data_IF_307832859752
#
_entry.id   IF_307832859752
#
_cell.length_a   1.000
_cell.length_b   1.000
_cell.length_c   1.000
_cell.angle_alpha   90.00
_cell.angle_beta   90.00
_cell.angle_gamma   90.00
#
_symmetry.space_group_name_H-M   'P 1'
#
loop_
_entity.id
_entity.type
_entity.pdbx_description
1 polymer ?
#
# COMPACT_ATOMS: atom_id res chain seq x y z
N UNK A 1 0.47 -1.38 16.03
CA UNK A 1 0.93 -2.22 15.48
C UNK A 1 1.90 -3.00 16.52
N UNK A 2 1.94 -4.05 15.80
CA UNK A 2 3.13 -5.34 17.22
C UNK A 2 3.94 -5.72 16.29
N UNK A 3 5.07 -5.02 16.60
CA UNK A 3 6.22 -5.38 16.21
C UNK A 3 7.34 -7.36 16.66
N UNK A 4 7.39 -7.64 15.56
CA UNK A 4 7.97 -9.36 16.46
C UNK A 4 6.53 -10.36 16.71
N UNK A 5 5.13 -10.03 16.12
CA UNK A 5 3.96 -10.95 16.17
C UNK A 5 4.27 -12.58 16.03
N UNK A 6 5.07 -12.70 14.97
CA UNK A 6 5.76 -13.99 14.66
C UNK A 6 6.61 -14.83 15.66
N UNK A 7 7.74 -14.23 16.87
CA UNK A 7 7.97 -14.45 17.08
C UNK A 7 7.26 -14.77 18.86
N UNK A 8 6.04 -13.58 18.67
CA UNK A 8 5.36 -13.42 20.03
C UNK A 8 4.16 -14.21 19.70
N UNK A 9 3.42 -14.85 18.60
CA UNK A 9 2.35 -15.37 18.31
C UNK A 9 1.26 -15.66 18.93
N UNK A 10 1.88 -17.13 20.03
CA UNK A 10 0.92 -17.38 20.93
C UNK A 10 0.97 -16.62 21.83
N UNK A 11 1.83 -15.78 22.26
CA UNK A 11 1.62 -14.89 23.88
C UNK A 11 0.60 -13.83 23.13
N UNK A 12 0.34 -13.42 22.27
CA UNK A 12 -0.11 -12.54 21.65
C UNK A 12 -1.63 -12.63 21.41
N UNK A 13 -1.76 -13.96 20.95
CA UNK A 13 -3.51 -15.04 20.92
C UNK A 13 -4.10 -14.76 22.17
N UNK A 14 -3.36 -15.62 23.09
CA UNK A 14 -3.48 -15.79 24.30
C UNK A 14 -3.73 -14.27 24.94
N UNK A 15 -3.15 -13.74 24.77
CA UNK A 15 -3.69 -11.82 25.59
C UNK A 15 -4.99 -11.74 25.03
N UNK A 16 -5.44 -11.85 23.87
CA UNK A 16 -6.05 -11.29 23.01
C UNK A 16 -7.54 -11.69 23.26
N UNK A 17 -7.40 -13.20 23.61
CA UNK A 17 -8.52 -14.52 24.02
C UNK A 17 -9.16 -14.31 25.65
N UNK A 18 -7.91 -13.76 26.23
CA UNK A 18 -7.82 -13.38 27.95
C UNK A 18 -8.52 -12.00 27.60
N UNK A 19 -8.86 -11.36 27.08
CA UNK A 19 -9.29 -9.88 26.46
C UNK A 19 -10.87 -9.77 26.54
N UNK A 20 -11.86 -9.10 27.93
CA UNK A 20 -13.21 -9.32 27.99
C UNK A 20 -13.79 -8.32 26.44
N UNK A 21 -14.38 -9.20 25.78
CA UNK A 21 -15.34 -8.86 24.54
C UNK A 21 -14.59 -8.90 23.47
N UNK A 22 -13.42 -9.62 23.15
CA UNK A 22 -12.67 -10.20 22.31
C UNK A 22 -13.33 -11.61 21.89
N UNK A 23 -13.37 -12.13 20.58
CA UNK A 23 -14.07 -13.03 19.95
C UNK A 23 -12.64 -13.42 18.44
N UNK A 24 -12.34 -14.50 18.65
CA UNK A 24 -11.12 -14.64 17.67
C UNK A 24 -12.23 -15.44 16.49
N UNK A 25 -11.81 -14.59 15.07
CA UNK A 25 -12.41 -15.06 13.80
C UNK A 25 -11.82 -15.97 13.36
N UNK A 26 -10.65 -15.21 12.94
CA UNK A 26 -9.23 -15.88 11.65
C UNK A 26 -7.99 -15.72 12.11
N UNK A 27 -7.68 -16.77 12.19
CA UNK A 27 -6.03 -16.78 12.47
C UNK A 27 -5.23 -17.70 11.68
N UNK A 28 -4.16 -16.99 10.75
CA UNK A 28 -3.46 -17.17 10.32
C UNK A 28 -1.60 -16.76 10.57
N UNK A 29 -1.39 -18.33 11.27
CA UNK A 29 0.04 -18.30 12.13
C UNK A 29 1.37 -18.06 11.06
N UNK A 30 2.06 -17.56 11.72
CA UNK A 30 2.69 -16.79 12.33
C UNK A 30 2.26 -15.07 12.14
N UNK A 31 1.35 -14.31 11.49
CA UNK A 31 1.60 -13.19 10.97
C UNK A 31 0.16 -12.70 10.89
N UNK A 32 -0.79 -13.16 11.30
CA UNK A 32 -2.40 -12.63 11.36
C UNK A 32 -2.97 -13.29 12.26
N UNK A 33 -4.05 -12.48 13.05
CA UNK A 33 -4.98 -12.59 14.25
C UNK A 33 -5.89 -11.66 13.59
N UNK A 34 -7.84 -12.48 13.22
CA UNK A 34 -7.99 -11.40 13.36
C UNK A 34 -9.43 -11.73 14.03
N UNK A 35 -10.07 -10.66 14.57
CA UNK A 35 -11.33 -10.65 15.32
C UNK A 35 -11.85 -9.80 15.83
N UNK A 36 -12.97 -9.69 16.58
CA UNK A 36 -13.83 -8.68 17.16
C UNK A 36 -13.41 -8.14 18.62
N UNK A 37 -13.61 -6.87 18.73
CA UNK A 37 -13.21 -6.33 20.25
C UNK A 37 -14.87 -5.43 20.69
N UNK A 38 -15.89 -5.96 21.03
CA UNK A 38 -16.94 -5.44 21.24
C UNK A 38 -17.63 -5.00 20.34
N UNK A 39 -17.90 -6.05 19.70
CA UNK A 39 -18.26 -6.28 18.09
C UNK A 39 -17.78 -5.17 17.08
N UNK A 40 -16.79 -4.71 17.29
CA UNK A 40 -15.75 -4.30 16.37
C UNK A 40 -15.28 -5.26 16.23
N UNK A 41 -14.74 -5.25 14.35
CA UNK A 41 -13.49 -6.13 13.22
C UNK A 41 -12.53 -5.75 13.55
N UNK A 42 -11.62 -6.28 14.11
CA UNK A 42 -10.21 -5.24 14.09
C UNK A 42 -8.85 -6.95 14.34
N UNK A 43 -8.10 -6.56 14.34
CA UNK A 43 -6.95 -7.72 13.80
C UNK A 43 -5.40 -6.98 14.23
N UNK A 44 -4.54 -8.12 14.67
CA UNK A 44 -3.35 -8.24 14.71
C UNK A 44 -2.53 -9.11 13.56
N UNK A 45 -1.73 -8.32 12.94
CA UNK A 45 -0.93 -8.60 11.75
C UNK A 45 0.70 -8.10 12.07
N UNK A 46 1.84 -8.40 11.22
CA UNK A 46 3.02 -7.93 11.49
C UNK A 46 3.28 -7.47 9.97
N UNK A 47 4.20 -6.42 10.38
CA UNK A 47 4.30 -5.50 9.65
C UNK A 47 5.24 -6.08 8.50
N UNK A 48 5.01 -5.54 6.82
CA UNK A 48 5.45 -5.91 6.18
C UNK A 48 6.90 -4.92 5.29
N UNK A 49 6.95 -4.09 6.60
CA UNK A 49 8.27 -2.74 6.15
C UNK A 49 9.05 -2.70 7.84
N UNK A 50 9.66 -2.21 7.59
CA UNK A 50 10.64 -2.00 8.81
C UNK A 50 10.42 -0.73 9.36
N UNK A 51 9.66 0.18 7.97
CA UNK A 51 9.22 1.78 9.17
C UNK A 51 7.96 2.09 9.80
N UNK A 52 7.67 2.74 10.92
CA UNK A 52 6.41 3.08 11.36
C UNK A 52 5.62 3.92 9.91
N UNK A 53 4.59 3.88 10.14
CA UNK A 53 3.50 4.52 9.29
C UNK A 53 3.70 5.84 9.79
N UNK A 54 3.78 6.79 8.60
CA UNK A 54 3.56 8.21 8.42
C UNK A 54 2.75 8.93 8.81
N UNK A 55 2.28 9.55 9.55
CA UNK A 55 1.31 10.23 9.74
C UNK A 55 0.57 11.40 9.62
N UNK A 56 -0.49 12.23 9.89
CA UNK A 56 -0.82 13.36 9.98
C UNK A 56 -2.32 13.17 10.94
N UNK A 57 -2.65 14.60 11.51
CA UNK A 57 -3.57 14.86 12.03
C UNK A 57 -4.41 15.72 11.52
N UNK A 58 -5.68 15.31 11.63
CA UNK A 58 -6.80 16.68 10.83
C UNK A 58 -7.91 16.74 11.95
N UNK A 59 -8.21 17.80 12.15
CA UNK A 59 -9.97 18.06 12.33
C UNK A 59 -10.64 17.63 11.97
N UNK A 60 -11.55 16.93 12.43
CA UNK A 60 -13.18 16.18 11.40
C UNK A 60 -14.14 16.04 12.68
N UNK A 61 -15.19 17.18 12.37
CA UNK A 61 -16.49 17.44 13.36
C UNK A 61 -16.05 17.78 14.89
N UNK A 62 -14.74 18.19 15.02
CA UNK A 62 -14.24 18.93 16.15
C UNK A 62 -13.95 17.65 16.99
N UNK A 63 -13.24 16.38 16.23
CA UNK A 63 -12.40 15.68 16.58
C UNK A 63 -11.04 15.53 16.11
N UNK A 64 -10.06 15.20 16.84
CA UNK A 64 -8.73 14.88 15.82
C UNK A 64 -8.77 13.28 15.83
N UNK A 65 -8.34 12.89 14.47
CA UNK A 65 -7.88 12.05 13.33
C UNK A 65 -6.84 12.03 13.00
N UNK A 66 -5.75 10.77 13.29
CA UNK A 66 -4.65 10.74 12.86
C UNK A 66 -5.15 9.57 11.70
N UNK A 67 -4.52 10.09 10.09
CA UNK A 67 -4.46 9.31 9.26
C UNK A 67 -3.26 9.28 8.86
N UNK A 68 -2.97 8.25 7.77
CA UNK A 68 -1.45 8.35 6.78
C UNK A 68 -1.52 9.53 6.17
N UNK A 69 -0.07 9.53 6.03
CA UNK A 69 0.00 11.03 5.08
C UNK A 69 -0.38 10.71 3.46
N UNK A 70 -0.56 11.72 2.71
CA UNK A 70 -0.73 11.68 1.05
C UNK A 70 0.26 9.92 0.71
N UNK A 71 1.80 11.27 1.00
CA UNK A 71 2.55 10.10 0.39
C UNK A 71 2.55 8.84 1.09
N UNK A 72 2.70 8.48 2.27
CA UNK A 72 2.33 7.52 2.66
C UNK A 72 1.24 6.24 2.00
N UNK A 73 0.15 7.23 1.73
CA UNK A 73 -0.91 6.53 1.27
C UNK A 73 -0.83 6.34 -0.09
N UNK A 74 -0.07 7.00 -0.68
CA UNK A 74 0.60 6.21 -1.90
C UNK A 74 2.06 5.44 -2.53
N UNK A 75 2.75 5.40 -1.33
CA UNK A 75 3.24 4.04 -1.44
C UNK A 75 3.25 3.05 -1.14
N UNK A 76 2.23 2.64 0.19
CA UNK A 76 1.10 1.60 0.03
C UNK A 76 0.41 1.38 -0.77
N UNK A 77 0.02 2.02 -1.94
CA UNK A 77 -1.33 1.58 -3.50
C UNK A 77 0.23 1.51 -4.40
N UNK A 78 1.66 1.70 -4.32
CA UNK A 78 2.52 1.05 -5.23
C UNK A 78 3.16 -0.25 -4.77
N UNK A 79 3.32 -0.72 -3.79
CA UNK A 79 3.33 -1.77 -3.29
C UNK A 79 2.24 -2.82 -3.59
N UNK A 80 0.96 -2.27 -3.60
CA UNK A 80 -0.35 -2.80 -3.70
C UNK A 80 -0.58 -3.19 -5.30
N UNK A 81 0.33 -2.65 -6.26
CA UNK A 81 0.14 -1.89 -7.76
C UNK A 81 1.84 -3.98 -7.97
N UNK A 82 2.56 -3.95 -7.45
CA UNK A 82 3.33 -4.53 -7.49
C UNK A 82 3.17 -6.35 -6.91
N UNK A 83 2.14 -6.20 -5.71
CA UNK A 83 1.94 -7.72 -4.79
C UNK A 83 0.60 -8.19 -5.52
N UNK A 84 -0.46 -7.62 -5.84
CA UNK A 84 -2.05 -7.48 -6.52
C UNK A 84 -2.19 -7.76 -7.35
N UNK A 85 -1.45 -6.42 -8.24
CA UNK A 85 -1.67 -6.12 -10.06
C UNK A 85 -2.93 -5.72 -10.05
N UNK A 86 -4.05 -5.50 -8.99
CA UNK A 86 -5.37 -5.32 -9.47
C UNK A 86 -6.04 -3.69 -9.75
N UNK A 87 -6.83 -3.67 -10.94
CA UNK A 87 -7.20 -2.73 -11.31
C UNK A 87 -7.21 -1.09 -10.59
N UNK A 88 -7.85 -1.76 -9.65
CA UNK A 88 -7.95 -0.71 -8.64
C UNK A 88 -6.89 -0.09 -7.92
N UNK A 89 -5.73 -0.80 -7.70
CA UNK A 89 -4.33 -0.53 -7.07
C UNK A 89 -3.97 0.79 -8.00
N UNK A 90 -3.99 0.19 -9.03
CA UNK A 90 -3.06 1.65 -10.05
C UNK A 90 -3.86 2.23 -10.44
N UNK A 91 -5.38 2.75 -10.21
CA UNK A 91 -6.43 3.41 -10.18
C UNK A 91 -6.15 4.33 -8.70
N UNK A 92 -6.15 4.13 -7.80
CA UNK A 92 -5.87 4.79 -6.73
C UNK A 92 -4.24 5.40 -6.62
N UNK A 93 -3.61 4.79 -6.77
CA UNK A 93 -1.91 5.15 -7.22
C UNK A 93 -1.93 6.35 -7.81
N UNK A 94 -2.36 6.00 -9.24
CA UNK A 94 -2.64 7.02 -9.99
C UNK A 94 -3.40 8.54 -9.73
N UNK A 95 -4.19 8.64 -9.11
CA UNK A 95 -4.99 9.38 -8.07
C UNK A 95 -4.33 10.00 -7.13
N UNK A 96 -3.22 9.58 -6.68
CA UNK A 96 -2.86 10.17 -5.11
C UNK A 96 -1.40 10.40 -5.60
N UNK A 97 -1.06 9.85 -6.42
CA UNK A 97 0.51 10.39 -7.30
C UNK A 97 0.31 11.50 -8.22
N UNK A 98 -0.78 12.05 -8.83
CA UNK A 98 -1.44 12.88 -9.57
C UNK A 98 -1.32 14.02 -8.47
N UNK A 99 -2.15 13.76 -7.18
CA UNK A 99 -2.62 14.99 -6.40
C UNK A 99 -1.41 15.13 -5.44
N UNK A 100 -0.32 14.20 -5.97
CA UNK A 100 0.85 15.08 -4.58
C UNK A 100 1.81 15.29 -5.67
N UNK A 101 1.80 15.58 -7.50
CA UNK A 101 2.77 15.98 -8.32
C UNK A 101 4.19 15.22 -8.38
N UNK A 102 4.77 14.90 -9.34
CA UNK A 102 5.39 14.04 -10.21
C UNK A 102 6.53 13.90 -9.35
N UNK A 103 7.34 15.13 -8.65
CA UNK A 103 8.31 14.84 -7.87
C UNK A 103 7.87 13.93 -6.71
N UNK A 104 7.46 14.61 -5.98
CA UNK A 104 6.92 13.79 -4.47
C UNK A 104 6.39 12.12 -5.14
N UNK A 105 5.57 11.78 -6.52
CA UNK A 105 5.49 10.65 -6.43
C UNK A 105 6.84 9.66 -6.50
N UNK A 106 7.94 10.34 -7.71
CA UNK A 106 8.97 9.58 -7.96
C UNK A 106 9.69 9.30 -6.59
N UNK A 107 9.80 10.49 -5.64
CA UNK A 107 10.32 10.59 -3.96
C UNK A 107 9.49 9.32 -3.27
N UNK A 108 8.36 9.08 -3.46
CA UNK A 108 7.61 7.82 -2.80
C UNK A 108 8.00 6.32 -3.45
N UNK A 109 8.29 6.34 -5.14
CA UNK A 109 8.49 5.19 -5.61
C UNK A 109 10.59 5.08 -5.19
N UNK A 110 11.09 5.58 -5.30
CA UNK A 110 12.77 5.49 -5.27
C UNK A 110 12.65 5.30 -3.86
N UNK A 111 12.38 6.05 -3.03
CA UNK A 111 12.50 5.77 -1.15
C UNK A 111 11.53 4.05 -0.36
N UNK A 112 10.52 3.56 -1.55
CA UNK A 112 10.33 1.95 -1.38
C UNK A 112 11.18 1.23 -0.57
N UNK A 113 12.73 0.94 -1.12
CA UNK A 113 13.42 0.15 -0.55
C UNK A 113 13.71 0.50 0.67
N UNK A 114 14.05 2.15 1.51
CA UNK A 114 13.97 2.18 2.82
C UNK A 114 12.79 1.60 3.71
N UNK A 115 11.35 1.32 3.18
CA UNK A 115 10.88 1.13 4.08
C UNK A 115 10.45 -0.96 4.13
N UNK A 116 10.73 -1.46 2.75
CA UNK A 116 10.21 -2.41 2.30
C UNK A 116 11.47 -3.51 2.48
N UNK A 117 12.93 -2.85 2.97
CA UNK A 117 14.31 -3.69 2.85
C UNK A 117 13.94 -5.35 2.90
N UNK A 118 13.36 -5.53 4.06
CA UNK A 118 12.81 -7.29 4.53
C UNK A 118 12.13 -7.55 3.25
N UNK A 119 12.04 -6.92 2.33
CA UNK A 119 11.41 -7.47 1.40
C UNK A 119 11.95 -7.80 0.31
N UNK A 120 12.22 -9.32 -0.03
CA UNK A 120 12.66 -9.59 -1.50
C UNK A 120 11.53 -9.71 -2.44
N UNK A 121 11.65 -8.65 -3.43
CA UNK A 121 10.67 -8.59 -4.50
C UNK A 121 10.68 -9.76 -4.82
N UNK A 122 9.67 -10.23 -5.98
CA UNK A 122 9.92 -11.27 -7.18
C UNK A 122 11.20 -11.71 -7.60
N UNK A 123 12.41 -12.45 -7.01
CA UNK A 123 12.77 -12.46 -8.01
C UNK A 123 14.70 -11.56 -7.40
N UNK A 124 14.39 -11.28 -5.65
CA UNK A 124 15.47 -10.95 -5.15
C UNK A 124 16.06 -9.75 -5.58
N UNK A 125 15.11 -8.64 -6.30
CA UNK A 125 15.96 -7.11 -6.93
C UNK A 125 15.15 -5.77 -5.85
N UNK A 126 15.96 -4.66 -5.82
CA UNK A 126 15.43 -3.98 -5.24
C UNK A 126 13.38 -3.80 -5.25
N UNK A 127 12.90 -3.23 -4.42
CA UNK A 127 11.14 -3.05 -4.22
C UNK A 127 11.10 -2.13 -5.53
N UNK A 128 11.88 -0.78 -5.19
CA UNK A 128 11.56 0.40 -6.08
C UNK A 128 11.54 -0.36 -7.71
N UNK A 129 12.84 -0.76 -8.17
CA UNK A 129 12.88 -1.20 -9.20
C UNK A 129 12.34 -1.98 -9.60
N UNK A 130 11.33 -2.31 -8.97
CA UNK A 130 10.24 -3.60 -9.40
C UNK A 130 9.03 -3.12 -9.42
N UNK A 131 8.49 -1.85 -8.69
CA UNK A 131 7.37 -0.74 -8.72
C UNK A 131 7.65 -0.12 -10.12
N UNK A 132 8.96 0.11 -10.48
CA UNK A 132 9.20 1.09 -11.33
C UNK A 132 8.83 0.03 -13.41
N UNK A 133 9.08 -1.03 -12.80
CA UNK A 133 9.14 -2.04 -14.00
C UNK A 133 7.77 -2.08 -14.19
N UNK A 134 6.86 -2.50 -12.77
CA UNK A 134 4.99 -2.65 -12.95
C UNK A 134 4.38 -1.66 -13.54
N UNK A 135 4.75 -0.12 -13.35
CA UNK A 135 4.17 1.31 -13.80
C UNK A 135 4.28 1.77 -14.92
N UNK A 136 5.65 1.19 -15.03
CA UNK A 136 6.17 1.38 -17.01
C UNK A 136 5.42 0.85 -17.54
N UNK A 137 4.57 -0.52 -17.65
CA UNK A 137 3.86 -1.51 -18.22
C UNK A 137 2.69 -1.55 -17.41
N UNK A 138 1.64 -0.64 -16.71
CA UNK A 138 0.79 -1.59 -16.18
C UNK A 138 -0.34 -2.35 -16.89
N UNK A 139 -0.31 -3.98 -16.51
CA UNK A 139 -0.99 -4.72 -16.88
C UNK A 139 -1.80 -5.61 -15.18
N UNK A 140 -3.12 -4.74 -15.18
CA UNK A 140 -3.52 -5.60 -13.95
C UNK A 140 -4.04 -6.95 -14.58
N UNK A 141 -4.38 -8.02 -13.43
CA UNK A 141 -4.73 -9.36 -14.02
C UNK A 141 -6.61 -9.03 -13.90
N UNK A 142 -7.26 -8.76 -13.51
CA UNK A 142 -8.37 -8.14 -13.54
C UNK A 142 -9.28 -6.58 -14.82
N UNK A 143 -8.41 -6.74 -15.40
CA UNK A 143 -8.17 -5.20 -16.61
C UNK A 143 -9.55 -5.51 -17.34
N UNK A 144 -9.62 -6.83 -17.96
CA UNK A 144 -10.51 -7.00 -18.94
C UNK A 144 -12.28 -7.60 -18.09
N UNK A 145 -12.00 -7.51 -17.27
CA UNK A 145 -13.41 -7.87 -16.02
C UNK A 145 -14.19 -6.66 -15.66
N UNK A 146 -13.44 -5.45 -15.61
CA UNK A 146 -13.66 -4.06 -14.70
C UNK A 146 -14.09 -3.41 -15.68
N UNK A 147 -15.15 -2.64 -15.44
CA UNK A 147 -15.57 -1.10 -16.21
C UNK A 147 -15.46 -0.46 -15.31
N UNK A 148 -14.30 0.47 -15.38
CA UNK A 148 -14.48 1.28 -14.84
C UNK A 148 -15.46 2.95 -14.54
N UNK A 149 -16.28 2.66 -15.30
CA UNK A 149 -16.99 3.83 -15.64
C UNK A 149 -18.52 3.29 -14.47
N UNK A 150 -17.84 2.15 -13.89
CA UNK A 150 -19.49 1.67 -12.80
C UNK A 150 -18.54 2.06 -12.03
N UNK A 151 -17.83 2.33 -11.68
CA UNK A 151 -17.02 2.67 -10.50
C UNK A 151 -17.71 4.00 -9.41
N UNK A 152 -18.25 3.99 -8.25
CA UNK A 152 -18.98 4.95 -7.56
C UNK A 152 -17.55 5.90 -7.52
N UNK A 153 -18.57 7.39 -7.27
CA UNK A 153 -17.62 8.59 -7.16
C UNK A 153 -16.11 8.60 -7.67
N UNK A 154 -15.82 7.45 -8.79
CA UNK A 154 -14.81 8.05 -9.98
C UNK A 154 -14.98 9.10 -10.45
N UNK A 155 -13.27 10.09 -10.18
CA UNK A 155 -13.60 11.36 -11.05
C UNK A 155 -13.25 11.21 -13.19
N UNK A 156 -13.96 11.33 -13.69
CA UNK A 156 -14.64 11.19 -15.12
C UNK A 156 -12.60 10.96 -15.78
N UNK A 157 -12.10 11.90 -15.39
CA UNK A 157 -10.45 11.55 -15.92
C UNK A 157 -9.97 9.64 -15.34
N UNK A 158 -10.26 9.41 -14.22
CA UNK A 158 -10.28 8.27 -13.72
C UNK A 158 -10.99 6.81 -14.41
N UNK A 159 -12.14 7.17 -15.34
CA UNK A 159 -12.61 6.26 -15.99
C UNK A 159 -11.99 5.46 -16.94
N UNK A 160 -11.30 6.54 -17.52
CA UNK A 160 -10.26 5.87 -18.35
C UNK A 160 -9.02 5.26 -18.41
N UNK A 161 -8.77 3.86 -18.67
CA UNK A 161 -7.73 3.30 -18.09
C UNK A 161 -6.25 3.95 -18.73
N UNK A 162 -6.35 4.98 -19.78
CA UNK A 162 -5.02 4.91 -20.60
C UNK A 162 -4.42 5.80 -19.62
N UNK A 163 -5.36 7.09 -19.36
CA UNK A 163 -5.26 7.82 -18.38
C UNK A 163 -4.62 7.52 -17.02
N UNK A 164 -4.81 6.04 -16.72
CA UNK A 164 -4.25 5.70 -15.42
C UNK A 164 -2.79 5.61 -15.63
N UNK A 165 -3.27 4.40 -17.13
CA UNK A 165 -1.58 4.30 -17.38
C UNK A 165 -0.56 5.23 -17.45
N UNK A 166 -1.09 6.13 -17.80
CA UNK A 166 -0.14 7.27 -18.45
C UNK A 166 0.29 7.72 -17.29
N UNK A 167 -0.36 8.30 -16.24
CA UNK A 167 0.44 8.62 -15.19
C UNK A 167 1.22 7.50 -14.13
N UNK A 168 1.16 5.84 -14.09
CA UNK A 168 2.05 5.32 -13.62
C UNK A 168 3.44 5.37 -14.58
N UNK A 169 3.01 5.11 -15.52
CA UNK A 169 4.68 4.95 -16.66
C UNK A 169 5.32 6.65 -16.72
N UNK A 170 4.37 7.87 -16.42
CA UNK A 170 5.42 9.02 -15.90
C UNK A 170 6.04 9.06 -14.95
N UNK A 171 5.48 8.60 -13.96
CA UNK A 171 6.28 7.80 -12.41
C UNK A 171 7.07 7.41 -12.52
N UNK A 172 6.92 6.20 -13.32
CA UNK A 172 8.00 4.56 -13.70
C UNK A 172 8.97 5.47 -14.43
N UNK A 173 9.82 6.26 -15.59
CA UNK A 173 9.89 6.86 -16.44
C UNK A 173 11.17 7.80 -15.44
N UNK A 174 10.65 8.75 -14.87
CA UNK A 174 11.33 9.43 -13.76
C UNK A 174 12.08 8.44 -12.82
N UNK A 175 11.15 7.74 -12.04
CA UNK A 175 11.77 7.10 -11.14
C UNK A 175 13.03 6.02 -11.94
N UNK A 176 13.18 5.57 -12.68
CA UNK A 176 14.07 5.19 -14.28
C UNK A 176 15.04 5.73 -14.54
N UNK A 177 15.11 6.99 -15.23
CA UNK A 177 16.20 8.05 -14.99
C UNK A 177 16.72 8.34 -14.28
N UNK A 178 16.51 8.45 -13.43
CA UNK A 178 17.09 8.90 -11.90
C UNK A 178 18.08 7.49 -11.35
N UNK A 179 17.72 6.53 -11.45
CA UNK A 179 18.00 5.29 -10.98
C UNK A 179 19.51 4.73 -11.79
N UNK A 180 19.07 5.16 -13.15
CA UNK A 180 20.35 5.16 -14.16
C UNK A 180 21.38 6.28 -14.14
N UNK A 181 20.93 7.96 -13.65
CA UNK A 181 22.12 8.97 -13.55
C UNK A 181 22.87 8.09 -11.94
N UNK A 182 22.15 7.79 -11.04
CA UNK A 182 22.47 6.90 -9.41
C UNK A 182 23.75 6.20 -9.88
N UNK A 183 23.61 5.62 -10.99
CA UNK A 183 24.48 4.13 -11.36
C UNK A 183 25.83 4.23 -12.32
N UNK A 184 25.39 5.63 -12.54
CA UNK A 184 27.30 6.10 -14.12
C UNK A 184 27.66 6.62 -13.06
#
# INVERSE_FOLDING_TARGET
>A
MVEDLAARFDAILNALEATEGWITGRVKRPVMILGSLDGVETGVRNLIRSRPLEVEEHAVGGRRVRVPTLAEICRTKAWLCLMRNATRDYVDFAALADRLGSRAAEDVELGMDSYYADQAGPGGRRVATQVAKQLANPKPHDLSEIDLRSYRSLDARWRDWDAVADVCKGVAVRALDRIVEESS
#
